data_IF_746977030526
#
_entry.id   IF_746977030526
#
_cell.length_a   1.000
_cell.length_b   1.000
_cell.length_c   1.000
_cell.angle_alpha   90.00
_cell.angle_beta   90.00
_cell.angle_gamma   90.00
#
_symmetry.space_group_name_H-M   'P 1'
#
loop_
_entity.id
_entity.type
_entity.pdbx_description
1 polymer ?
#
# COMPACT_ATOMS: atom_id res chain seq x y z
N UNK A 1 24.06 -7.37 5.70
CA UNK A 1 23.82 -8.68 5.32
C UNK A 1 21.84 -8.78 6.34
N UNK A 2 21.03 -9.05 5.92
CA UNK A 2 19.85 -9.29 6.30
C UNK A 2 20.05 -10.11 7.83
N UNK A 3 19.14 -9.78 8.84
CA UNK A 3 19.00 -9.81 10.43
C UNK A 3 17.97 -10.43 10.71
N UNK A 4 17.56 -11.95 10.79
CA UNK A 4 16.73 -12.74 11.08
C UNK A 4 16.07 -12.43 12.32
N UNK A 5 16.83 -11.41 13.15
CA UNK A 5 16.49 -11.75 14.33
C UNK A 5 15.87 -10.54 14.43
N UNK A 6 15.14 -9.57 13.62
CA UNK A 6 14.75 -8.48 13.51
C UNK A 6 13.26 -9.08 13.10
N UNK A 7 12.94 -10.26 12.66
CA UNK A 7 11.45 -10.24 12.67
C UNK A 7 10.86 -10.80 13.83
N UNK A 8 10.44 -9.79 14.62
CA UNK A 8 9.83 -9.30 16.28
C UNK A 8 8.31 -9.20 15.69
N UNK A 9 7.10 -10.23 15.29
CA UNK A 9 6.02 -9.32 14.62
C UNK A 9 5.37 -9.61 16.11
N UNK A 10 4.60 -8.65 16.84
CA UNK A 10 3.64 -8.97 17.56
C UNK A 10 2.16 -10.23 17.34
N UNK A 11 1.51 -10.53 18.72
CA UNK A 11 0.20 -11.40 17.74
C UNK A 11 -0.86 -10.81 17.04
N UNK A 12 -0.55 -9.94 17.09
CA UNK A 12 -2.40 -9.46 16.15
C UNK A 12 -1.58 -8.82 14.67
N UNK A 13 -0.20 -8.46 14.99
CA UNK A 13 0.77 -8.78 13.53
C UNK A 13 0.95 -9.94 12.76
N UNK A 14 0.82 -10.86 13.49
CA UNK A 14 0.77 -12.40 13.00
C UNK A 14 -0.43 -12.68 12.81
N UNK A 15 -1.26 -12.40 13.47
CA UNK A 15 -3.10 -12.87 13.51
C UNK A 15 -3.34 -11.88 11.70
N UNK A 16 -3.18 -11.20 12.08
CA UNK A 16 -3.37 -10.35 10.31
C UNK A 16 -2.71 -10.73 9.65
N UNK A 17 -1.07 -11.07 9.14
CA UNK A 17 -0.78 -11.39 8.42
C UNK A 17 -1.14 -13.35 7.64
N UNK A 18 -1.47 -13.83 8.50
CA UNK A 18 -2.27 -15.26 8.66
C UNK A 18 -3.60 -15.05 7.49
N UNK A 19 -4.38 -13.50 8.33
CA UNK A 19 -5.58 -13.53 7.75
C UNK A 19 -5.75 -13.02 6.34
N UNK A 20 -4.46 -12.46 5.87
CA UNK A 20 -4.38 -11.85 4.55
C UNK A 20 -3.36 -13.08 3.86
N UNK A 21 -2.65 -13.73 4.32
CA UNK A 21 -1.62 -14.38 3.60
C UNK A 21 -2.32 -15.70 3.07
N UNK A 22 -3.48 -16.20 4.18
CA UNK A 22 -4.08 -17.43 3.87
C UNK A 22 -2.97 -18.43 5.24
N UNK A 23 -1.85 -18.06 5.59
CA UNK A 23 -1.07 -19.24 5.82
C UNK A 23 -0.85 -19.25 6.85
N UNK A 24 -2.09 -20.07 7.60
CA UNK A 24 -2.16 -20.63 9.26
C UNK A 24 -1.19 -20.60 9.98
N UNK A 25 0.33 -21.66 9.30
CA UNK A 25 1.18 -22.45 10.10
C UNK A 25 2.40 -21.36 10.72
N UNK A 26 2.67 -21.30 11.53
CA UNK A 26 3.44 -19.97 12.09
C UNK A 26 5.26 -20.17 11.18
N UNK A 27 5.78 -21.27 11.31
CA UNK A 27 6.87 -21.46 11.02
C UNK A 27 6.67 -21.40 9.07
N UNK A 28 5.71 -21.52 8.50
CA UNK A 28 5.49 -21.24 7.29
C UNK A 28 5.20 -20.06 6.75
N UNK A 29 4.85 -19.22 7.66
CA UNK A 29 4.77 -17.89 7.93
C UNK A 29 5.89 -17.04 7.89
N UNK A 30 6.05 -17.67 8.71
CA UNK A 30 8.04 -16.71 8.82
C UNK A 30 8.54 -16.94 7.81
N UNK A 31 8.86 -18.21 7.20
CA UNK A 31 9.59 -18.42 6.22
C UNK A 31 9.27 -17.86 5.03
N UNK A 32 8.13 -17.79 4.30
CA UNK A 32 7.25 -17.12 3.27
C UNK A 32 7.49 -15.22 3.65
N UNK A 33 7.52 -14.72 4.71
CA UNK A 33 8.28 -13.41 5.07
C UNK A 33 9.66 -13.32 4.65
N UNK A 34 10.47 -13.99 5.74
CA UNK A 34 11.55 -13.89 5.08
C UNK A 34 12.12 -14.03 3.42
N UNK A 35 11.21 -14.86 2.67
CA UNK A 35 11.61 -15.48 1.37
C UNK A 35 11.43 -13.91 0.72
N UNK A 36 10.41 -13.16 0.88
CA UNK A 36 9.55 -11.81 0.44
C UNK A 36 11.18 -10.79 0.82
N UNK A 37 11.02 -10.73 2.22
CA UNK A 37 12.10 -9.58 2.96
C UNK A 37 13.80 -9.67 1.63
N UNK A 38 14.01 -11.29 1.57
CA UNK A 38 15.15 -11.21 0.98
C UNK A 38 14.90 -10.90 -0.72
N UNK A 39 13.73 -11.27 -1.18
CA UNK A 39 13.81 -10.48 -2.37
C UNK A 39 13.75 -9.07 -2.51
N UNK A 40 12.43 -8.56 -1.72
CA UNK A 40 12.85 -7.06 -1.68
C UNK A 40 14.29 -6.27 -0.97
N UNK A 41 14.68 -6.77 -0.35
CA UNK A 41 15.74 -6.23 0.09
C UNK A 41 17.02 -6.08 -1.36
N UNK A 42 17.12 -7.05 -2.12
CA UNK A 42 17.83 -7.03 -3.56
C UNK A 42 17.56 -5.59 -4.11
N UNK A 43 16.38 -5.61 -4.22
CA UNK A 43 15.69 -4.34 -5.15
C UNK A 43 15.65 -3.43 -4.53
N UNK A 44 15.46 -3.31 -3.61
CA UNK A 44 15.53 -1.88 -2.55
C UNK A 44 16.10 -2.21 -1.53
N UNK A 45 17.46 -1.85 -0.75
CA UNK A 45 17.90 -1.86 0.42
C UNK A 45 17.47 -0.91 1.99
N UNK A 46 16.29 -0.73 1.86
CA UNK A 46 15.15 0.13 2.31
C UNK A 46 15.29 -0.24 4.05
N UNK A 47 15.86 0.52 4.81
CA UNK A 47 15.51 0.33 5.99
C UNK A 47 13.93 -0.17 6.21
N UNK A 48 13.37 0.40 6.00
CA UNK A 48 11.78 -0.38 6.25
C UNK A 48 11.50 -1.81 6.18
N UNK A 49 12.31 -2.49 4.71
CA UNK A 49 12.38 -3.53 4.36
C UNK A 49 13.28 -4.53 5.49
N UNK A 50 14.37 -3.91 5.78
CA UNK A 50 15.15 -4.78 6.67
C UNK A 50 14.48 -5.13 8.10
N UNK A 51 13.61 -3.90 8.62
CA UNK A 51 13.37 -4.53 10.00
C UNK A 51 11.80 -5.04 9.53
N UNK A 52 11.58 -5.50 9.02
CA UNK A 52 9.97 -5.92 8.89
C UNK A 52 8.70 -4.94 8.62
N UNK A 53 9.33 -3.90 8.76
CA UNK A 53 7.86 -2.69 8.83
C UNK A 53 6.98 -2.93 8.04
N UNK A 54 6.69 -3.66 6.68
CA UNK A 54 5.75 -4.31 5.81
C UNK A 54 5.10 -4.96 6.92
N UNK A 55 5.35 -5.54 7.62
CA UNK A 55 4.72 -6.91 8.82
C UNK A 55 3.80 -6.10 10.05
N UNK A 56 3.51 -4.91 10.08
CA UNK A 56 3.27 -4.00 11.10
C UNK A 56 2.19 -3.21 10.65
N UNK A 57 0.85 -3.45 11.83
CA UNK A 57 -0.46 -2.51 11.48
C UNK A 57 0.22 -1.32 11.53
N UNK A 58 0.87 -0.46 11.11
CA UNK A 58 1.12 1.12 11.51
C UNK A 58 0.07 1.68 11.28
N UNK A 59 -0.22 1.77 9.80
CA UNK A 59 -1.76 3.18 9.41
C UNK A 59 -2.83 3.21 10.27
N UNK A 60 -3.02 1.73 11.22
CA UNK A 60 -4.18 1.89 12.16
C UNK A 60 -3.98 2.39 13.41
N UNK A 61 -2.63 3.02 13.76
CA UNK A 61 -2.57 3.22 14.94
C UNK A 61 -2.26 5.07 14.84
N UNK A 62 -2.12 5.30 13.95
CA UNK A 62 -2.65 6.97 13.58
C UNK A 62 -4.01 7.38 13.67
N UNK A 63 -4.02 8.68 14.71
CA UNK A 63 -5.23 9.20 15.20
C UNK A 63 -6.32 9.22 14.18
N UNK A 64 -5.80 9.62 12.52
CA UNK A 64 -7.04 9.69 11.80
C UNK A 64 -7.79 8.89 10.79
N UNK A 65 -6.81 7.42 11.60
CA UNK A 65 -7.51 6.09 10.80
C UNK A 65 -8.87 6.28 10.61
N UNK A 66 -9.79 5.88 11.88
CA UNK A 66 -10.94 6.26 11.70
C UNK A 66 -11.67 6.86 10.94
N UNK A 67 -11.01 8.22 10.50
CA UNK A 67 -11.19 9.21 9.46
C UNK A 67 -11.32 8.74 7.99
N UNK A 68 -9.98 8.19 7.74
CA UNK A 68 -9.99 7.36 6.78
C UNK A 68 -10.91 6.39 6.20
N UNK A 69 -10.85 5.49 6.90
CA UNK A 69 -12.10 4.41 6.81
C UNK A 69 -13.48 5.18 6.49
N UNK A 70 -13.82 6.26 7.37
CA UNK A 70 -15.33 6.69 7.34
C UNK A 70 -15.29 7.24 5.77
N UNK A 71 -13.83 8.22 5.78
CA UNK A 71 -14.01 8.62 3.93
C UNK A 71 -14.38 7.87 2.62
N UNK A 72 -13.67 6.28 3.19
CA UNK A 72 -13.90 5.54 2.23
C UNK A 72 -15.34 5.12 1.69
N UNK A 73 -16.21 5.21 3.04
CA UNK A 73 -17.56 4.79 2.92
C UNK A 73 -18.29 5.88 3.35
N UNK A 74 -18.25 6.93 3.53
CA UNK A 74 -19.59 8.10 3.43
C UNK A 74 -18.85 8.96 1.98
N UNK A 75 -17.83 9.00 1.61
CA UNK A 75 -17.07 10.24 0.46
C UNK A 75 -17.79 9.41 -0.69
N UNK A 76 -18.42 9.93 -1.43
CA UNK A 76 -18.95 9.73 -3.01
C UNK A 76 -17.11 9.79 -3.25
N UNK A 77 -16.66 9.02 -4.76
CA UNK A 77 -15.37 9.15 -5.23
C UNK A 77 -14.33 9.36 -4.53
N UNK A 78 -14.62 8.86 -3.24
CA UNK A 78 -13.08 9.01 -2.43
C UNK A 78 -12.12 8.22 -2.71
N UNK A 79 -10.64 8.32 -2.67
CA UNK A 79 -9.54 7.81 -3.07
C UNK A 79 -8.44 8.04 -1.99
N UNK A 80 -7.61 6.88 -1.54
CA UNK A 80 -6.73 6.22 -0.87
C UNK A 80 -5.57 6.22 -1.55
N UNK A 81 -3.99 7.41 -1.31
CA UNK A 81 -2.99 7.28 -1.78
C UNK A 81 -1.90 6.95 -0.69
N UNK A 82 -0.76 5.67 -0.77
CA UNK A 82 0.03 5.53 -0.20
C UNK A 82 1.18 5.96 -1.10
N UNK A 83 2.22 7.05 -0.16
CA UNK A 83 3.51 7.16 -1.33
C UNK A 83 4.20 6.45 -0.01
N UNK A 84 5.26 6.33 -1.21
CA UNK A 84 6.33 4.86 -0.76
C UNK A 84 5.81 3.85 -0.18
N UNK A 85 4.59 2.87 -0.82
CA UNK A 85 3.86 1.97 -0.18
C UNK A 85 4.52 0.73 -0.39
N UNK A 86 5.95 0.40 -0.74
CA UNK A 86 6.55 -0.35 -0.46
C UNK A 86 5.74 -1.61 -1.00
N UNK A 87 5.73 -2.91 -0.01
CA UNK A 87 5.12 -3.85 -1.16
C UNK A 87 3.09 -3.41 -0.61
N UNK A 88 2.99 -2.52 -0.38
CA UNK A 88 1.54 -2.40 -0.13
C UNK A 88 1.01 -2.61 1.31
N UNK A 89 1.30 -2.79 2.13
CA UNK A 89 0.87 -3.03 3.16
C UNK A 89 0.12 -2.54 3.67
N UNK A 90 -0.12 -1.13 3.86
CA UNK A 90 -0.93 -0.12 4.79
C UNK A 90 -2.23 -0.49 3.85
N UNK A 91 -2.29 -0.02 2.42
CA UNK A 91 -3.06 -0.40 1.20
C UNK A 91 -4.32 -1.71 2.03
N UNK A 92 -3.34 -2.78 1.88
CA UNK A 92 -3.81 -4.27 2.69
C UNK A 92 -4.74 -4.45 3.54
N UNK A 93 -4.36 -3.25 4.89
CA UNK A 93 -4.85 -3.06 5.68
C UNK A 93 -5.99 -2.16 5.50
N UNK A 94 -6.36 -0.66 5.05
CA UNK A 94 -7.44 0.48 4.62
C UNK A 94 -8.51 -0.93 3.83
N UNK A 95 -8.21 -1.38 3.16
CA UNK A 95 -8.89 -2.41 2.23
C UNK A 95 -9.62 -3.22 3.15
N UNK A 96 -8.36 -4.28 4.16
CA UNK A 96 -9.45 -4.97 5.04
C UNK A 96 -10.14 -4.25 5.93
N UNK A 97 -9.88 -3.28 6.04
CA UNK A 97 -11.06 -2.63 7.22
C UNK A 97 -11.77 -1.81 6.44
N UNK A 98 -12.44 -1.98 5.13
CA UNK A 98 -13.34 -1.71 4.51
C UNK A 98 -13.53 -0.33 3.44
N UNK A 99 -12.54 0.14 3.40
CA UNK A 99 -12.30 0.74 2.00
C UNK A 99 -12.09 -0.06 0.69
N UNK A 100 -12.91 0.82 -0.22
CA UNK A 100 -13.25 0.03 -1.39
C UNK A 100 -11.96 -0.09 -2.27
N UNK A 101 -11.14 -1.23 -2.47
CA UNK A 101 -9.77 -1.66 -2.84
C UNK A 101 -9.84 -0.91 -4.33
N UNK A 102 -10.55 -0.82 -5.31
CA UNK A 102 -10.55 0.43 -6.47
C UNK A 102 -10.43 1.42 -6.77
N UNK A 103 -10.09 1.58 -4.99
CA UNK A 103 -10.21 3.60 -5.04
C UNK A 103 -9.12 3.54 -4.09
N UNK A 104 -8.32 2.58 -4.07
CA UNK A 104 -6.35 2.44 -3.58
C UNK A 104 -5.25 2.45 -3.99
N UNK A 105 -4.73 3.74 -4.44
CA UNK A 105 -3.85 3.79 -4.96
C UNK A 105 -2.41 3.69 -4.01
N UNK A 106 -1.41 3.18 -4.60
CA UNK A 106 0.15 2.83 -4.22
C UNK A 106 1.05 3.40 -5.25
N UNK A 107 1.93 4.48 -4.87
CA UNK A 107 3.20 4.23 -5.60
C UNK A 107 4.64 4.23 -4.53
N UNK A 108 5.82 4.16 -5.58
CA UNK A 108 6.93 3.62 -5.01
C UNK A 108 7.76 3.96 -5.96
N UNK A 109 9.08 4.06 -5.85
CA UNK A 109 9.93 3.52 -6.79
C UNK A 109 10.13 2.85 -7.85
N UNK A 110 10.15 1.67 -6.97
CA UNK A 110 10.08 0.28 -7.77
C UNK A 110 9.08 -0.51 -7.68
N UNK A 111 8.30 -1.01 -8.59
CA UNK A 111 7.46 -1.37 -9.09
C UNK A 111 7.63 -3.10 -9.07
N UNK A 112 8.46 -3.45 -9.16
CA UNK A 112 8.76 -4.23 -8.61
C UNK A 112 8.95 -5.13 -6.58
N UNK A 113 8.46 -4.07 -6.13
CA UNK A 113 7.99 -4.29 -4.76
C UNK A 113 6.78 -4.32 -4.57
N UNK A 114 6.25 -3.58 -5.54
CA UNK A 114 4.32 -3.88 -5.48
C UNK A 114 3.79 -5.60 -5.72
N UNK A 115 4.70 -5.75 -6.96
CA UNK A 115 4.37 -7.13 -7.54
C UNK A 115 4.92 -8.51 -6.34
N UNK A 116 5.97 -8.13 -6.05
CA UNK A 116 6.16 -8.83 -4.12
C UNK A 116 5.19 -8.43 -3.29
N UNK A 117 4.43 -7.27 -3.09
CA UNK A 117 3.18 -7.23 -2.35
C UNK A 117 2.07 -8.33 -2.98
N UNK A 118 1.88 -8.43 -3.84
CA UNK A 118 1.39 -9.62 -4.37
C UNK A 118 1.73 -11.12 -4.19
N UNK A 119 2.57 -11.49 -4.24
CA UNK A 119 3.60 -12.71 -3.77
C UNK A 119 2.90 -12.57 -2.39
N UNK A 120 4.05 -11.40 -1.38
CA UNK A 120 3.39 -11.71 -0.04
C UNK A 120 1.97 -11.75 0.54
N UNK A 121 1.08 -11.28 -0.03
CA UNK A 121 -0.02 -11.85 0.24
C UNK A 121 -1.27 -12.92 -0.71
N UNK A 122 -0.29 -13.35 -1.09
CA UNK A 122 -1.11 -14.51 -1.97
C UNK A 122 -1.93 -14.01 -3.17
N UNK A 123 -2.30 -13.05 -3.63
CA UNK A 123 -3.33 -12.13 -4.20
C UNK A 123 -2.67 -11.92 -5.89
N UNK A 124 -3.29 -11.20 -6.43
CA UNK A 124 -3.08 -10.67 -8.15
C UNK A 124 -4.05 -10.11 -8.05
N UNK A 125 -3.42 -9.13 -9.48
CA UNK A 125 -4.25 -7.44 -9.99
C UNK A 125 -5.81 -8.06 -9.90
N UNK A 126 -6.39 -9.30 -10.52
CA UNK A 126 -8.02 -10.10 -10.52
C UNK A 126 -8.36 -9.79 -8.70
N UNK A 127 -7.31 -10.41 -7.72
CA UNK A 127 -8.19 -10.73 -6.48
C UNK A 127 -8.44 -9.40 -5.82
N UNK A 128 -7.12 -8.21 -5.77
CA UNK A 128 -6.76 -7.36 -5.17
C UNK A 128 -6.70 -6.20 -6.28
N UNK A 129 -7.88 -5.55 -6.98
CA UNK A 129 -8.09 -4.52 -7.77
C UNK A 129 -7.21 -3.06 -6.97
N UNK A 130 -6.58 -3.08 -6.31
CA UNK A 130 -5.77 -1.31 -6.15
C UNK A 130 -5.05 -1.31 -7.00
N UNK A 131 -4.61 -0.20 -6.90
CA UNK A 131 -3.73 0.56 -8.08
C UNK A 131 -2.79 0.93 -8.09
N UNK A 132 -1.34 1.23 -9.32
CA UNK A 132 -0.07 1.11 -8.54
C UNK A 132 0.57 1.91 -9.80
N UNK A 133 1.02 2.86 -9.17
CA UNK A 133 1.65 3.61 -10.05
C UNK A 133 3.25 4.27 -9.98
N UNK A 134 4.50 3.65 -10.06
CA UNK A 134 5.51 3.54 -9.93
C UNK A 134 6.27 4.23 -10.94
N UNK A 135 7.07 4.92 -9.85
CA UNK A 135 8.11 6.32 -10.58
C UNK A 135 8.53 7.14 -9.18
N UNK A 136 9.46 7.96 -9.51
CA UNK A 136 9.70 9.04 -8.61
C UNK A 136 8.56 9.93 -8.64
N UNK A 137 8.42 10.34 -7.23
CA UNK A 137 6.92 11.46 -7.07
C UNK A 137 8.00 12.75 -7.01
N UNK A 138 9.21 13.05 -7.05
CA UNK A 138 9.87 14.06 -6.74
C UNK A 138 10.09 14.97 -8.51
N UNK A 139 9.80 13.65 -9.65
CA UNK A 139 9.94 14.36 -11.05
C UNK A 139 8.30 14.10 -11.02
N UNK A 140 8.51 15.55 -12.21
CA UNK A 140 7.02 15.69 -12.98
C UNK A 140 6.66 15.21 -13.55
N UNK A 141 6.81 14.30 -14.52
CA UNK A 141 6.38 13.09 -15.11
C UNK A 141 5.32 11.95 -14.20
N UNK A 142 6.17 11.50 -12.86
CA UNK A 142 4.51 11.17 -11.69
C UNK A 142 3.75 12.08 -11.12
N UNK A 143 4.60 12.98 -10.18
CA UNK A 143 3.64 14.42 -9.68
C UNK A 143 4.13 15.62 -9.78
N UNK A 144 3.41 16.22 -10.58
CA UNK A 144 4.25 17.75 -10.94
C UNK A 144 3.55 18.68 -9.39
N UNK A 145 4.51 19.80 -9.38
CA UNK A 145 3.93 21.02 -8.01
C UNK A 145 2.96 21.27 -8.48
N UNK A 146 1.38 21.34 -8.11
CA UNK A 146 0.23 22.22 -8.10
C UNK A 146 0.08 23.06 -7.19
N UNK A 147 -0.66 24.32 -7.10
CA UNK A 147 -0.78 25.09 -6.16
C UNK A 147 -2.12 24.39 -5.39
N UNK A 148 -2.44 24.28 -4.51
CA UNK A 148 -3.30 24.00 -3.73
C UNK A 148 -5.09 23.73 -4.16
N UNK A 149 -5.73 23.02 -4.66
CA UNK A 149 -7.30 23.05 -5.14
C UNK A 149 -8.21 23.01 -4.34
N UNK A 150 -8.81 23.48 -4.03
CA UNK A 150 -10.35 23.64 -3.44
C UNK A 150 -11.32 23.07 -3.89
N UNK A 151 -11.11 22.25 -5.49
CA UNK A 151 -12.29 22.39 -6.91
C UNK A 151 -12.48 21.04 -6.39
N UNK A 152 -13.67 21.00 -6.36
CA UNK A 152 -14.82 19.29 -6.46
C UNK A 152 -16.12 19.85 -6.96
N UNK A 153 -15.99 20.59 -8.36
CA UNK A 153 -17.21 20.35 -9.24
C UNK A 153 -16.96 20.28 -10.32
N UNK A 154 -17.43 19.63 -11.27
CA UNK A 154 -17.50 19.54 -12.46
C UNK A 154 -16.67 18.72 -13.56
N UNK A 155 -15.61 18.43 -13.20
CA UNK A 155 -14.84 17.34 -13.74
C UNK A 155 -15.15 15.84 -13.62
N UNK A 156 -15.65 14.62 -14.44
CA UNK A 156 -15.04 13.29 -14.63
C UNK A 156 -14.30 13.01 -13.53
N UNK A 157 -14.24 12.00 -12.69
CA UNK A 157 -13.32 11.13 -11.78
C UNK A 157 -11.92 10.67 -12.82
N UNK A 158 -10.86 10.73 -12.34
CA UNK A 158 -10.30 10.18 -13.38
C UNK A 158 -10.20 8.63 -13.48
N UNK A 159 -10.46 8.13 -14.39
CA UNK A 159 -9.99 6.68 -14.68
C UNK A 159 -9.13 5.54 -14.01
N UNK A 160 -9.35 5.21 -12.79
CA UNK A 160 -7.75 5.06 -12.20
C UNK A 160 -7.40 3.67 -12.34
N UNK A 161 -7.95 3.10 -13.58
CA UNK A 161 -7.09 1.80 -13.96
C UNK A 161 -6.37 1.60 -15.26
N UNK A 162 -5.96 3.54 -15.67
CA UNK A 162 -4.82 3.47 -16.81
C UNK A 162 -4.23 4.65 -16.25
N UNK A 163 -4.25 4.70 -14.87
CA UNK A 163 -2.88 5.91 -14.73
C UNK A 163 -1.80 5.24 -14.70
N UNK A 164 -1.08 6.11 -15.89
CA UNK A 164 0.27 6.03 -15.82
C UNK A 164 1.19 7.17 -14.78
N UNK A 165 0.41 8.02 -14.32
CA UNK A 165 1.52 9.43 -13.10
C UNK A 165 0.23 9.51 -12.28
N UNK A 166 0.30 10.35 -11.05
CA UNK A 166 -0.16 10.75 -10.13
C UNK A 166 -1.11 12.09 -10.32
N UNK A 167 -0.54 12.73 -11.71
CA UNK A 167 -0.77 14.18 -12.06
C UNK A 167 -2.23 14.45 -11.97
N UNK A 168 -3.08 13.34 -12.47
CA UNK A 168 -4.61 13.51 -13.18
C UNK A 168 -5.31 13.18 -11.49
N UNK A 169 -5.02 13.29 -10.33
CA UNK A 169 -5.36 13.46 -9.28
C UNK A 169 -5.07 14.33 -8.54
N UNK A 170 -4.47 15.46 -8.87
CA UNK A 170 -4.47 16.89 -8.05
C UNK A 170 -5.85 17.53 -7.85
N UNK A 171 -6.14 17.68 -6.22
CA UNK A 171 -7.02 18.03 -5.62
C UNK A 171 -8.29 16.98 -5.84
N UNK A 172 -8.00 15.53 -5.75
CA UNK A 172 -8.88 14.70 -5.61
C UNK A 172 -8.57 13.32 -4.71
N UNK A 173 -7.58 13.46 -4.32
CA UNK A 173 -7.42 12.20 -3.21
C UNK A 173 -7.90 12.82 -1.78
N UNK A 174 -8.27 11.89 -1.31
CA UNK A 174 -9.07 11.99 -0.19
C UNK A 174 -8.78 11.85 1.37
N UNK A 175 -7.71 10.89 1.37
CA UNK A 175 -6.81 10.21 2.67
C UNK A 175 -5.56 9.49 1.56
#
# INVERSE_FOLDING_TARGET
PLDESQYNPNSQDVAFMKKLTGIEDDAALKRHILNVQAKAYKIAPYGCIYLFGFTRRKISWLPAYGQVLRLGRERKDSIFLDIGCCLGSDIREVVHDGFPAAKTIGTDLHPELWNLGHELYNTSPDTFPAHFVGGDAFKPEILTVAPPSTRTTGTPSPDLNNLTSLNPLHGRVSA
#
